data_IF_514048554611
#
_entry.id   IF_514048554611
#
_cell.length_a   1.000
_cell.length_b   1.000
_cell.length_c   1.000
_cell.angle_alpha   90.00
_cell.angle_beta   90.00
_cell.angle_gamma   90.00
#
_symmetry.space_group_name_H-M   'P 1'
#
loop_
_entity.id
_entity.type
_entity.pdbx_description
1 polymer ?
#
# COMPACT_ATOMS: atom_id res chain seq x y z
N UNK A 1 31.14 -58.93 35.76
CA UNK A 1 32.52 -58.50 34.69
C UNK A 1 31.74 -57.65 33.38
N UNK A 2 30.64 -57.00 33.63
CA UNK A 2 30.86 -55.24 32.81
C UNK A 2 31.76 -55.16 32.00
N UNK A 3 31.63 -54.31 30.82
CA UNK A 3 29.87 -53.39 30.60
C UNK A 3 29.98 -52.93 29.44
N UNK A 4 28.97 -53.07 28.52
CA UNK A 4 28.64 -52.52 27.51
C UNK A 4 28.41 -50.92 27.62
N UNK A 5 28.95 -49.58 27.03
CA UNK A 5 27.96 -48.67 27.26
C UNK A 5 28.07 -48.34 25.71
N UNK A 6 26.90 -47.60 25.25
CA UNK A 6 27.02 -46.67 24.38
C UNK A 6 26.78 -45.60 25.13
N UNK A 7 28.01 -44.61 24.40
CA UNK A 7 27.35 -42.99 24.70
C UNK A 7 26.79 -42.39 23.16
N UNK A 8 25.61 -41.15 23.63
CA UNK A 8 24.85 -40.80 22.25
C UNK A 8 25.69 -39.46 22.43
N UNK A 9 25.75 -39.07 20.60
CA UNK A 9 26.07 -38.12 20.53
C UNK A 9 25.45 -37.00 20.40
N UNK A 10 25.72 -35.93 22.05
CA UNK A 10 25.25 -34.96 21.97
C UNK A 10 25.12 -33.77 21.01
N UNK A 11 24.13 -33.95 19.83
CA UNK A 11 24.26 -32.18 19.14
C UNK A 11 24.10 -31.61 19.86
N UNK A 12 24.90 -30.27 20.27
CA UNK A 12 25.51 -29.03 21.10
C UNK A 12 24.60 -28.40 19.87
N UNK A 13 23.63 -27.94 19.23
CA UNK A 13 23.33 -26.65 18.61
C UNK A 13 23.99 -25.55 19.27
N UNK A 14 24.96 -25.32 18.75
CA UNK A 14 25.66 -23.98 19.24
C UNK A 14 24.63 -22.54 18.98
N UNK A 15 23.50 -21.98 19.87
CA UNK A 15 22.71 -20.77 19.29
C UNK A 15 24.03 -19.63 19.35
N UNK A 16 24.27 -19.54 17.74
CA UNK A 16 25.14 -18.45 17.55
C UNK A 16 24.21 -17.11 17.41
N UNK A 17 24.18 -16.83 18.56
CA UNK A 17 23.04 -15.15 18.96
C UNK A 17 23.87 -13.97 17.52
N UNK A 18 23.28 -14.65 16.97
CA UNK A 18 23.63 -13.06 15.63
C UNK A 18 22.97 -12.19 15.92
N UNK A 19 23.15 -11.21 16.72
CA UNK A 19 22.56 -9.90 16.60
C UNK A 19 21.86 -9.14 15.64
N UNK A 20 20.24 -9.84 14.88
CA UNK A 20 19.62 -9.15 14.30
C UNK A 20 20.54 -7.87 13.72
N UNK A 21 20.79 -7.56 12.68
CA UNK A 21 20.78 -6.24 12.38
C UNK A 21 19.78 -5.79 12.44
N UNK A 22 19.54 -4.31 13.00
CA UNK A 22 18.12 -3.81 12.99
C UNK A 22 18.25 -2.52 12.08
N UNK A 23 18.11 -2.37 11.13
CA UNK A 23 18.20 -1.38 10.46
C UNK A 23 17.14 -0.01 11.11
N UNK A 24 17.86 1.28 11.50
CA UNK A 24 17.21 2.05 11.32
C UNK A 24 16.96 3.34 10.38
N UNK A 25 16.08 4.12 10.09
CA UNK A 25 16.01 5.42 9.49
C UNK A 25 16.90 5.60 9.01
N UNK A 26 18.25 6.02 9.52
CA UNK A 26 19.06 6.84 8.82
C UNK A 26 20.05 5.87 8.03
N UNK A 27 20.25 4.62 8.36
CA UNK A 27 20.46 3.51 7.34
C UNK A 27 20.05 3.99 5.93
N UNK A 28 19.30 4.28 5.62
CA UNK A 28 18.66 4.54 3.85
C UNK A 28 19.18 6.09 3.49
N UNK A 29 19.65 6.44 2.74
CA UNK A 29 19.68 7.74 2.10
C UNK A 29 18.68 8.60 1.84
N UNK A 30 18.82 10.03 2.47
CA UNK A 30 17.20 10.94 2.94
C UNK A 30 16.80 11.06 1.22
N UNK A 31 15.56 10.48 0.89
CA UNK A 31 14.86 10.77 -0.26
C UNK A 31 13.77 11.56 0.29
N UNK A 32 13.42 12.56 -0.54
CA UNK A 32 11.72 12.91 -0.65
C UNK A 32 10.69 12.07 -0.28
N UNK A 33 10.13 11.98 0.47
CA UNK A 33 8.65 11.17 0.42
C UNK A 33 7.45 12.05 0.02
N UNK A 34 6.91 11.30 -1.03
CA UNK A 34 5.72 12.26 -1.79
C UNK A 34 4.14 11.52 -0.71
N UNK A 35 3.32 12.67 -0.94
CA UNK A 35 2.03 12.19 -1.18
C UNK A 35 1.68 12.99 -2.48
N UNK A 36 0.62 12.12 -3.24
CA UNK A 36 -0.32 12.76 -4.49
C UNK A 36 -1.24 13.95 -4.06
N UNK A 37 -0.96 14.88 -4.31
CA UNK A 37 -2.43 15.94 -4.43
C UNK A 37 -2.85 16.00 -6.28
N UNK A 38 -4.24 15.63 -6.38
CA UNK A 38 -4.69 15.68 -7.89
C UNK A 38 -5.98 16.53 -7.70
N UNK A 39 -6.06 17.32 -8.62
CA UNK A 39 -7.19 18.80 -9.13
C UNK A 39 -8.25 17.30 -9.43
N UNK A 40 -9.53 17.68 -9.35
CA UNK A 40 -10.45 16.80 -9.90
C UNK A 40 -11.16 17.92 -10.78
N UNK A 41 -11.17 18.32 -11.83
CA UNK A 41 -11.99 18.83 -13.01
C UNK A 41 -13.29 18.80 -12.52
N UNK A 42 -14.23 19.48 -12.23
CA UNK A 42 -15.63 19.04 -12.03
C UNK A 42 -16.27 19.23 -13.83
N UNK A 43 -15.61 19.88 -14.20
CA UNK A 43 -15.90 19.12 -16.43
C UNK A 43 -15.15 18.18 -17.19
N UNK A 44 -14.60 17.33 -15.92
CA UNK A 44 -13.82 16.33 -16.69
C UNK A 44 -14.52 15.15 -15.86
N UNK A 45 -15.27 13.74 -16.57
CA UNK A 45 -15.56 13.35 -15.88
C UNK A 45 -14.25 11.91 -15.28
N UNK A 46 -13.24 11.95 -15.41
CA UNK A 46 -12.23 11.16 -15.28
C UNK A 46 -12.31 11.10 -13.67
N UNK A 47 -12.67 9.58 -13.63
CA UNK A 47 -12.00 9.31 -12.33
C UNK A 47 -10.67 8.60 -12.20
N UNK A 48 -9.51 8.47 -13.09
CA UNK A 48 -8.52 7.77 -13.34
C UNK A 48 -7.43 8.96 -12.71
N UNK A 49 -6.58 9.17 -11.72
CA UNK A 49 -5.85 9.96 -11.54
C UNK A 49 -4.29 9.47 -10.91
N UNK A 50 -3.00 10.85 -11.75
CA UNK A 50 -2.11 9.88 -11.61
C UNK A 50 -1.26 9.87 -12.52
N UNK A 51 -0.03 9.26 -12.92
CA UNK A 51 0.83 8.55 -14.27
C UNK A 51 1.52 7.71 -13.26
N UNK A 52 1.99 6.86 -14.31
CA UNK A 52 3.34 5.59 -14.20
C UNK A 52 4.46 6.42 -13.24
N UNK A 53 5.17 6.24 -12.72
CA UNK A 53 6.13 6.80 -12.20
C UNK A 53 7.64 6.21 -12.65
N UNK A 54 8.53 6.37 -13.69
CA UNK A 54 10.04 5.41 -13.40
C UNK A 54 10.32 5.56 -12.20
N UNK A 55 11.03 4.21 -12.30
CA UNK A 55 12.21 4.28 -10.97
C UNK A 55 13.10 3.26 -11.40
N UNK A 56 14.84 4.08 -11.27
CA UNK A 56 15.69 3.18 -11.44
C UNK A 56 16.31 2.63 -10.17
N UNK A 57 16.47 1.22 -9.87
CA UNK A 57 16.55 0.81 -9.05
C UNK A 57 18.53 1.01 -8.57
N UNK A 58 18.81 1.46 -7.43
CA UNK A 58 19.65 1.93 -6.78
C UNK A 58 20.81 0.77 -5.82
N UNK A 59 21.79 1.01 -5.86
CA UNK A 59 22.21 -0.21 -5.42
C UNK A 59 21.58 -0.28 -3.59
N UNK A 60 21.54 -1.21 -2.52
CA UNK A 60 21.28 -1.52 -1.56
C UNK A 60 19.60 -0.87 -1.53
N UNK A 61 18.84 -0.26 -2.74
CA UNK A 61 17.31 -0.65 -2.77
C UNK A 61 16.75 -1.88 -2.38
N UNK A 62 15.88 -1.48 -1.40
CA UNK A 62 14.59 -2.41 -1.14
C UNK A 62 13.12 -2.20 -1.78
N UNK A 63 12.30 -3.19 -1.53
CA UNK A 63 10.97 -2.21 -2.17
C UNK A 63 10.42 -2.10 -1.32
N UNK A 64 10.66 -2.04 -0.18
CA UNK A 64 10.09 -1.38 0.94
C UNK A 64 10.62 -0.12 1.23
N UNK A 65 12.06 0.45 0.54
CA UNK A 65 12.35 1.54 0.85
C UNK A 65 11.55 2.12 -0.81
N UNK A 66 11.57 1.47 -1.47
CA UNK A 66 11.43 2.56 -2.89
C UNK A 66 9.67 2.61 -2.98
N UNK A 67 9.14 1.48 -2.45
CA UNK A 67 7.40 1.75 -2.15
C UNK A 67 7.10 3.32 -1.59
N UNK A 68 7.41 3.00 -0.11
CA UNK A 68 7.57 4.54 0.94
C UNK A 68 8.42 5.71 -0.39
N UNK A 69 9.06 5.88 -0.79
CA UNK A 69 9.67 6.96 -1.30
C UNK A 69 8.80 7.35 -2.74
N UNK A 70 8.61 5.95 -3.35
CA UNK A 70 7.24 6.72 -3.87
C UNK A 70 5.74 7.19 -3.57
N UNK A 71 5.77 6.85 -2.25
CA UNK A 71 4.32 7.10 -1.87
C UNK A 71 3.04 6.10 -1.69
N UNK A 72 3.71 4.45 -2.09
CA UNK A 72 2.87 3.32 -2.26
C UNK A 72 3.12 2.63 -0.67
N UNK A 73 2.32 1.88 -0.54
CA UNK A 73 2.07 0.52 0.31
C UNK A 73 3.26 -0.38 -0.49
N UNK A 74 3.62 -1.83 -0.07
CA UNK A 74 4.80 -2.79 -0.51
C UNK A 74 3.91 -3.58 -1.12
N UNK A 75 1.92 -3.90 -0.71
CA UNK A 75 1.05 -4.54 -1.41
C UNK A 75 1.26 -3.72 -2.87
N UNK A 76 0.99 -2.57 -3.41
CA UNK A 76 0.98 -1.86 -4.81
C UNK A 76 2.07 -2.48 -5.36
N UNK A 77 3.30 -2.94 -4.65
CA UNK A 77 4.70 -3.34 -5.33
C UNK A 77 4.65 -4.36 -5.86
N UNK A 78 4.31 -5.19 -5.13
CA UNK A 78 4.18 -6.83 -4.92
C UNK A 78 3.42 -6.96 -5.85
N UNK A 79 1.86 -6.58 -5.81
CA UNK A 79 1.00 -7.14 -6.41
C UNK A 79 1.24 -6.55 -8.35
N UNK A 80 1.38 -5.87 -8.26
CA UNK A 80 2.16 -5.23 -9.51
C UNK A 80 3.35 -5.91 -10.40
N UNK A 81 4.37 -6.07 -9.44
CA UNK A 81 5.54 -6.93 -9.81
C UNK A 81 5.73 -8.07 -8.98
N UNK A 82 5.10 -9.15 -8.62
CA UNK A 82 5.52 -10.30 -8.00
C UNK A 82 6.39 -10.93 -7.91
N UNK A 83 7.28 -10.84 -9.33
CA UNK A 83 8.69 -11.93 -9.59
C UNK A 83 9.84 -10.58 -8.73
N UNK A 84 9.65 -9.51 -8.59
CA UNK A 84 10.45 -8.58 -8.05
C UNK A 84 11.08 -9.28 -7.01
N UNK A 85 11.92 -9.34 -6.82
CA UNK A 85 13.32 -9.38 -5.26
C UNK A 85 12.54 -8.29 -4.31
N UNK A 86 12.22 -8.73 -3.04
CA UNK A 86 11.93 -7.86 -2.48
C UNK A 86 12.64 -6.57 -1.25
N UNK A 87 14.00 -7.56 -1.74
CA UNK A 87 15.02 -7.10 -0.38
C UNK A 87 16.73 -6.59 -1.83
N UNK A 88 16.28 -7.37 -2.68
CA UNK A 88 17.65 -7.45 -3.99
C UNK A 88 17.06 -6.94 -4.90
N UNK A 89 16.11 -5.69 -5.22
CA UNK A 89 15.83 -5.50 -6.61
C UNK A 89 17.32 -5.25 -7.41
N UNK A 90 16.32 -4.97 -9.13
CA UNK A 90 17.92 -5.05 -9.86
C UNK A 90 18.46 -3.74 -10.35
N UNK A 91 19.44 -3.57 -9.49
CA UNK A 91 20.22 -2.81 -9.64
C UNK A 91 20.54 -2.17 -10.98
N UNK A 92 20.29 -0.71 -11.39
CA UNK A 92 19.99 -0.16 -12.63
C UNK A 92 19.05 -0.37 -13.78
N UNK A 93 17.68 -1.31 -13.43
CA UNK A 93 16.88 -1.10 -14.14
C UNK A 93 15.42 -0.38 -13.58
N UNK A 94 14.89 0.06 -14.85
CA UNK A 94 13.93 0.94 -14.63
C UNK A 94 12.31 0.41 -14.76
N UNK A 95 11.83 0.93 -13.74
CA UNK A 95 10.57 -0.17 -13.60
C UNK A 95 9.30 1.21 -13.33
N UNK A 96 8.17 1.17 -14.21
CA UNK A 96 7.14 2.02 -13.91
C UNK A 96 6.00 1.62 -12.93
N UNK A 97 6.22 2.40 -11.75
CA UNK A 97 5.73 1.86 -10.60
C UNK A 97 4.04 2.36 -10.69
N UNK A 98 3.42 1.75 -9.95
CA UNK A 98 1.56 2.25 -10.16
C UNK A 98 1.09 3.58 -9.09
N UNK A 99 1.81 4.54 -9.55
CA UNK A 99 1.39 5.80 -8.93
C UNK A 99 -0.04 6.61 -9.93
N UNK A 100 -0.92 5.33 -9.99
CA UNK A 100 -2.06 6.04 -10.81
C UNK A 100 -3.24 5.28 -10.44
N UNK A 101 -3.84 5.57 -9.84
CA UNK A 101 -5.68 5.20 -9.08
C UNK A 101 -6.84 5.33 -9.89
N UNK A 102 -7.95 4.89 -10.26
CA UNK A 102 -8.96 5.15 -10.44
C UNK A 102 -9.84 5.08 -8.81
N UNK A 103 -10.59 6.45 -8.60
CA UNK A 103 -11.00 7.07 -7.57
C UNK A 103 -11.75 5.74 -6.77
N UNK A 104 -12.10 5.38 -5.52
CA UNK A 104 -13.15 4.57 -4.88
C UNK A 104 -14.50 5.49 -5.15
N UNK A 105 -15.66 4.51 -5.84
CA UNK A 105 -16.96 4.92 -5.31
C UNK A 105 -17.20 5.10 -4.40
N UNK A 106 -17.24 6.59 -3.75
CA UNK A 106 -18.12 6.65 -2.30
C UNK A 106 -18.88 7.98 -2.73
N UNK A 107 -19.66 8.41 -2.16
CA UNK A 107 -21.11 9.23 -1.16
C UNK A 107 -20.44 10.39 -0.69
N UNK A 108 -19.02 10.00 0.51
CA UNK A 108 -18.55 10.54 1.78
C UNK A 108 -17.22 11.68 0.91
N UNK A 109 -18.06 13.38 1.66
CA UNK A 109 -17.06 13.69 1.45
C UNK A 109 -15.76 13.63 2.83
N UNK A 110 -14.93 13.92 2.86
CA UNK A 110 -13.80 13.47 3.86
C UNK A 110 -12.96 12.54 3.27
N UNK A 111 -12.52 11.71 4.20
CA UNK A 111 -11.66 10.84 4.32
C UNK A 111 -12.36 8.99 3.61
N UNK A 112 -11.48 8.51 2.66
CA UNK A 112 -12.18 7.23 2.69
C UNK A 112 -10.97 6.26 2.20
N UNK A 113 -10.79 4.96 2.41
CA UNK A 113 -10.58 4.10 2.88
C UNK A 113 -10.95 3.06 1.78
N UNK A 114 -9.90 2.53 1.10
CA UNK A 114 -10.61 1.48 0.33
C UNK A 114 -9.46 0.14 0.94
N UNK A 115 -9.98 -0.72 1.36
CA UNK A 115 -9.46 -1.78 2.54
C UNK A 115 -8.82 -3.08 1.23
N UNK A 116 -9.55 -3.69 0.02
CA UNK A 116 -8.81 -4.27 -0.56
C UNK A 116 -7.40 -3.88 -1.42
N UNK A 117 -7.22 -2.38 -1.33
CA UNK A 117 -6.39 -1.75 -2.13
C UNK A 117 -5.08 -1.37 -1.09
N UNK A 118 -5.64 -1.21 0.30
CA UNK A 118 -4.68 -0.21 1.43
C UNK A 118 -4.65 0.97 1.09
N UNK A 119 -5.42 1.80 1.22
CA UNK A 119 -5.32 3.04 0.42
C UNK A 119 -6.13 3.91 1.04
N UNK A 120 -5.62 5.37 1.59
CA UNK A 120 -6.39 6.79 1.68
C UNK A 120 -6.81 7.28 1.02
N UNK A 121 -7.77 8.06 0.55
CA UNK A 121 -8.23 9.49 0.03
C UNK A 121 -8.89 10.32 0.69
N UNK A 122 -8.35 11.42 0.60
CA UNK A 122 -8.86 12.47 1.48
C UNK A 122 -8.97 13.44 0.48
N UNK A 123 -10.73 13.85 0.44
CA UNK A 123 -11.00 14.88 -0.18
C UNK A 123 -11.77 16.08 0.27
N UNK A 124 -10.73 17.15 0.50
CA UNK A 124 -10.78 18.09 1.19
C UNK A 124 -12.41 18.78 1.20
N UNK A 125 -13.03 19.24 1.86
CA UNK A 125 -14.05 20.42 1.94
C UNK A 125 -13.98 21.24 0.80
N UNK A 126 -13.76 21.40 -0.20
CA UNK A 126 -13.54 22.68 -0.77
C UNK A 126 -14.69 23.61 -0.53
N UNK A 127 -14.14 24.63 -0.41
CA UNK A 127 -15.07 26.07 -0.65
C UNK A 127 -15.60 26.16 -2.40
N UNK A 128 -17.23 26.35 -1.70
CA UNK A 128 -17.86 26.18 -3.35
C UNK A 128 -17.70 26.81 -4.62
N UNK A 129 -16.47 27.22 -4.79
CA UNK A 129 -15.61 27.83 -5.96
C UNK A 129 -14.30 27.32 -6.05
N UNK A 130 -14.00 26.35 -5.36
CA UNK A 130 -12.54 25.99 -5.48
C UNK A 130 -12.23 24.65 -6.03
N UNK A 131 -11.47 24.37 -7.16
CA UNK A 131 -11.18 23.05 -7.65
C UNK A 131 -11.57 21.71 -6.46
N UNK A 132 -12.23 20.48 -6.68
CA UNK A 132 -12.34 19.28 -5.81
C UNK A 132 -11.29 19.17 -6.11
N UNK A 133 -10.13 18.88 -4.86
CA UNK A 133 -8.97 17.91 -4.86
C UNK A 133 -8.94 16.68 -4.37
N UNK A 134 -7.88 15.91 -4.34
CA UNK A 134 -8.22 14.40 -3.41
C UNK A 134 -6.67 14.40 -3.35
N UNK A 135 -6.55 13.96 -2.03
CA UNK A 135 -4.49 13.39 -1.75
C UNK A 135 -5.42 11.97 -1.35
N UNK A 136 -3.90 11.42 -1.31
CA UNK A 136 -4.01 10.05 -1.27
C UNK A 136 -2.94 9.15 -0.74
N UNK A 137 -2.59 8.37 0.41
CA UNK A 137 -1.90 7.67 1.21
C UNK A 137 -1.90 6.29 0.99
N UNK A 138 -0.74 5.37 0.80
CA UNK A 138 -1.29 4.28 1.64
C UNK A 138 -1.06 4.12 3.20
N UNK A 139 -1.82 2.67 2.96
CA UNK A 139 -2.03 2.37 4.66
C UNK A 139 -1.74 0.90 4.99
N UNK A 140 -1.17 0.86 6.27
CA UNK A 140 -1.04 -0.77 7.12
C UNK A 140 -3.11 -1.17 7.30
N UNK A 141 -3.15 -2.06 7.44
CA UNK A 141 -4.95 -2.14 8.01
C UNK A 141 -4.31 -3.51 9.02
N UNK A 142 -5.86 -3.82 9.34
CA UNK A 142 -5.71 -5.25 10.77
C UNK A 142 -5.34 -6.31 10.47
N UNK A 143 -4.91 -7.13 10.83
CA UNK A 143 -4.80 -8.78 10.54
C UNK A 143 -6.05 -9.07 10.57
N UNK A 144 -5.92 -10.46 10.20
CA UNK A 144 -7.18 -11.15 9.69
C UNK A 144 -8.06 -11.20 10.92
N UNK A 145 -7.40 -11.65 12.31
CA UNK A 145 -8.24 -12.26 13.40
C UNK A 145 -8.61 -10.55 14.05
N UNK A 146 -8.22 -9.69 13.22
CA UNK A 146 -8.75 -8.00 14.18
C UNK A 146 -9.29 -7.39 12.40
N UNK A 147 -10.02 -7.67 11.69
CA UNK A 147 -10.28 -7.06 10.21
C UNK A 147 -10.71 -5.13 10.79
N UNK A 148 -10.24 -4.50 10.05
CA UNK A 148 -10.33 -3.07 9.58
C UNK A 148 -11.70 -3.41 9.38
N UNK A 149 -12.80 -2.59 9.94
CA UNK A 149 -14.63 -2.96 9.47
C UNK A 149 -15.00 -2.17 8.29
N UNK A 150 -15.76 -1.84 7.62
CA UNK A 150 -16.09 -1.48 7.04
C UNK A 150 -17.53 -0.14 7.42
N UNK A 151 -18.04 0.90 6.67
CA UNK A 151 -18.75 1.95 6.97
C UNK A 151 -18.75 3.39 7.49
N UNK A 152 -19.30 4.30 7.29
CA UNK A 152 -19.22 5.58 8.05
C UNK A 152 -18.60 5.88 9.35
N UNK A 153 -18.04 6.90 9.19
CA UNK A 153 -17.75 7.36 10.49
C UNK A 153 -17.18 8.90 10.84
N UNK A 154 -17.07 9.36 11.72
CA UNK A 154 -16.00 10.73 11.74
C UNK A 154 -15.26 11.02 12.81
N UNK A 155 -14.16 11.33 12.14
CA UNK A 155 -13.23 11.80 13.45
C UNK A 155 -13.92 12.70 14.29
N UNK A 156 -13.31 12.30 15.52
CA UNK A 156 -13.74 12.57 16.52
C UNK A 156 -13.00 13.39 17.56
N UNK A 157 -11.71 12.97 17.71
CA UNK A 157 -10.86 13.54 18.51
C UNK A 157 -9.18 13.61 17.88
N UNK A 158 -8.37 14.20 17.76
CA UNK A 158 -6.90 14.31 17.27
C UNK A 158 -5.93 14.32 18.49
N UNK A 159 -5.22 13.77 18.21
CA UNK A 159 -3.89 13.86 19.42
C UNK A 159 -3.07 13.70 18.88
N UNK A 160 -1.62 14.54 19.37
CA UNK A 160 -0.16 14.75 19.20
C UNK A 160 0.12 13.78 20.30
N UNK A 161 1.37 12.95 20.01
CA UNK A 161 2.32 11.83 21.13
C UNK A 161 0.85 11.11 21.50
N UNK A 162 0.04 10.32 21.18
CA UNK A 162 -0.78 9.76 21.83
C UNK A 162 -0.22 8.79 22.48
N UNK A 163 -0.59 8.36 24.02
CA UNK A 163 -0.30 7.74 25.05
C UNK A 163 -0.80 6.13 24.49
N UNK A 164 -0.30 5.22 24.60
CA UNK A 164 -0.72 4.17 23.76
C UNK A 164 -1.36 3.33 25.18
N UNK A 165 -2.41 3.03 25.83
CA UNK A 165 -2.60 2.01 26.99
C UNK A 165 -3.31 1.10 26.01
N UNK A 166 -2.44 -0.26 26.47
CA UNK A 166 -2.19 -1.11 25.46
C UNK A 166 -3.60 -2.15 26.09
N UNK A 167 -4.31 -2.76 24.98
CA UNK A 167 -5.52 -3.64 25.07
C UNK A 167 -5.29 -4.78 25.62
N UNK A 168 -6.13 -5.44 26.63
CA UNK A 168 -6.04 -6.72 27.01
C UNK A 168 -5.38 -7.83 26.70
N UNK A 169 -6.01 -8.00 25.15
CA UNK A 169 -6.13 -8.36 24.19
C UNK A 169 -4.30 -8.70 23.90
N UNK A 170 -3.59 -7.70 23.58
CA UNK A 170 -2.26 -7.34 23.08
C UNK A 170 -1.83 -7.73 24.00
N UNK A 171 -2.06 -7.03 25.02
CA UNK A 171 -0.72 -7.27 26.29
C UNK A 171 -0.60 -8.95 26.59
N UNK A 172 -1.56 -9.81 26.56
CA UNK A 172 -1.36 -11.13 26.58
C UNK A 172 -0.48 -12.12 25.62
N UNK A 173 -0.73 -10.84 24.30
CA UNK A 173 0.20 -11.59 23.29
C UNK A 173 1.55 -11.05 23.54
N UNK A 174 1.87 -10.19 24.14
CA UNK A 174 2.92 -9.24 24.32
C UNK A 174 3.89 -10.32 25.35
N UNK A 175 2.93 -10.62 26.71
CA UNK A 175 3.34 -11.22 27.26
C UNK A 175 3.96 -12.43 27.04
N UNK A 176 3.25 -12.88 26.58
CA UNK A 176 3.59 -14.75 26.00
C UNK A 176 3.99 -14.82 25.14
N UNK A 177 5.01 -13.80 23.65
CA UNK A 177 5.62 -14.03 22.91
C UNK A 177 7.12 -13.23 23.37
N UNK A 178 7.18 -12.06 24.23
CA UNK A 178 8.32 -11.07 24.42
C UNK A 178 8.40 -11.13 25.96
N UNK A 179 7.32 -11.38 26.41
CA UNK A 179 7.74 -11.36 28.05
C UNK A 179 7.72 -10.08 28.52
N UNK A 180 7.23 -8.98 27.82
CA UNK A 180 6.44 -7.51 27.94
C UNK A 180 5.50 -6.98 28.88
N UNK A 181 5.74 -6.87 30.27
CA UNK A 181 4.78 -6.54 30.55
C UNK A 181 4.07 -5.15 30.83
N UNK A 182 4.27 -4.46 29.99
CA UNK A 182 4.02 -2.99 30.20
C UNK A 182 2.59 -2.88 29.83
N UNK A 183 2.08 -2.18 30.29
CA UNK A 183 0.72 -1.81 30.25
C UNK A 183 0.26 -0.24 29.20
N UNK A 184 1.40 0.58 29.85
CA UNK A 184 1.11 1.77 28.77
C UNK A 184 2.30 2.03 28.28
N UNK A 185 2.98 2.47 26.83
CA UNK A 185 3.76 3.28 25.76
C UNK A 185 3.64 4.52 26.16
N UNK A 186 4.04 5.79 26.82
CA UNK A 186 3.99 7.09 26.75
C UNK A 186 4.17 7.52 24.96
N UNK A 187 3.38 8.82 25.60
CA UNK A 187 3.69 9.58 23.91
C UNK A 187 4.88 10.05 23.56
N UNK A 188 5.31 9.79 22.17
CA UNK A 188 6.84 10.39 22.17
C UNK A 188 7.76 9.78 22.08
N UNK A 189 7.64 8.24 23.08
CA UNK A 189 7.98 7.10 23.11
C UNK A 189 8.49 6.41 21.24
N UNK A 190 9.47 6.66 21.41
CA UNK A 190 10.37 5.72 19.54
C UNK A 190 9.30 4.29 19.74
N UNK A 191 9.43 3.33 20.67
CA UNK A 191 8.44 2.06 20.86
C UNK A 191 7.18 2.42 20.92
N UNK A 192 6.24 3.16 20.67
CA UNK A 192 4.68 3.43 20.51
C UNK A 192 4.49 3.49 19.11
N UNK A 193 3.47 2.10 18.93
CA UNK A 193 2.71 1.99 17.68
C UNK A 193 1.90 3.08 16.98
N UNK A 194 1.48 3.78 17.78
CA UNK A 194 0.66 4.82 17.29
C UNK A 194 1.44 6.11 17.09
N UNK A 195 2.72 5.79 16.74
CA UNK A 195 3.66 7.28 16.43
C UNK A 195 3.14 8.47 16.85
N UNK A 196 3.13 10.00 16.52
CA UNK A 196 3.53 10.72 16.72
C UNK A 196 1.97 11.67 16.28
N UNK A 197 1.25 10.68 15.62
CA UNK A 197 -0.02 11.59 15.07
C UNK A 197 -1.58 10.72 15.17
N UNK A 198 -2.48 10.76 16.18
CA UNK A 198 -3.62 9.95 15.86
C UNK A 198 -4.72 10.87 15.68
N UNK A 199 -5.87 10.19 15.31
CA UNK A 199 -7.32 10.74 14.71
C UNK A 199 -8.44 9.49 14.99
N UNK A 200 -8.69 9.86 16.30
CA UNK A 200 -10.05 8.82 16.55
C UNK A 200 -11.28 8.78 15.54
N UNK A 201 -11.48 7.76 15.43
CA UNK A 201 -13.00 7.88 14.82
C UNK A 201 -14.24 7.62 15.87
N UNK A 202 -15.07 7.73 14.78
CA UNK A 202 -16.88 7.66 16.09
C UNK A 202 -16.94 6.12 15.81
N UNK A 203 -16.24 5.21 15.16
CA UNK A 203 -16.01 3.77 15.25
C UNK A 203 -15.10 3.11 16.73
N UNK A 204 -16.14 2.65 17.37
CA UNK A 204 -15.00 2.47 18.54
C UNK A 204 -13.73 1.49 18.56
N UNK A 205 -12.96 1.96 19.38
CA UNK A 205 -11.49 1.60 19.14
C UNK A 205 -10.64 1.35 18.06
N UNK A 206 -11.17 1.93 16.92
CA UNK A 206 -10.36 2.47 15.83
C UNK A 206 -10.17 3.93 15.75
N UNK A 207 -9.09 3.94 14.67
CA UNK A 207 -8.49 5.13 14.61
C UNK A 207 -7.71 5.48 13.36
N UNK A 208 -7.05 6.25 13.25
CA UNK A 208 -6.04 6.65 11.74
C UNK A 208 -4.81 7.03 12.72
N UNK A 209 -3.85 6.24 12.62
CA UNK A 209 -2.45 6.70 13.18
C UNK A 209 -1.34 6.57 12.42
N UNK A 210 -0.01 7.11 12.93
CA UNK A 210 1.27 7.00 12.29
C UNK A 210 2.07 5.44 12.69
N UNK A 211 2.85 4.84 12.64
CA UNK A 211 3.26 3.80 13.16
C UNK A 211 5.00 4.04 13.08
N UNK A 212 5.61 3.19 14.60
CA UNK A 212 6.94 3.42 14.65
C UNK A 212 8.03 2.17 13.26
N UNK A 213 6.82 1.02 12.77
CA UNK A 213 6.84 0.14 11.81
C UNK A 213 6.71 0.66 10.45
N UNK A 214 7.37 1.33 9.53
CA UNK A 214 7.24 2.40 8.09
C UNK A 214 7.05 1.18 7.62
N UNK A 215 7.67 0.16 7.27
CA UNK A 215 7.48 -1.12 6.40
C UNK A 215 6.74 -1.69 6.49
N UNK A 216 5.66 -1.79 7.24
CA UNK A 216 4.22 -2.08 7.76
C UNK A 216 3.22 -1.70 7.10
N UNK A 217 3.52 -0.26 6.36
CA UNK A 217 2.49 0.11 4.96
C UNK A 217 2.03 -0.41 4.06
N UNK A 218 0.84 -1.32 3.52
CA UNK A 218 0.52 -1.86 2.64
C UNK A 218 0.41 -3.35 3.19
N UNK A 219 0.40 -3.62 4.53
CA UNK A 219 0.13 -4.46 4.75
C UNK A 219 -0.79 -5.29 6.12
N UNK A 220 -1.57 -6.45 6.57
CA UNK A 220 -2.06 -6.62 7.56
C UNK A 220 -1.28 -6.77 9.10
N UNK A 221 -1.07 -6.09 9.50
CA UNK A 221 -0.02 -6.16 10.77
C UNK A 221 -0.46 -4.88 12.26
N UNK A 222 -1.54 -4.72 12.05
CA UNK A 222 -2.44 -4.21 13.31
C UNK A 222 -3.03 -4.52 13.97
N UNK A 223 -3.96 -4.16 14.95
CA UNK A 223 -4.90 -5.32 15.81
C UNK A 223 -6.09 -4.21 15.74
N UNK A 224 -6.13 -3.80 13.63
CA UNK A 224 -7.64 -3.37 13.71
C UNK A 224 -7.24 -2.09 12.80
N UNK A 225 -6.73 -1.01 13.30
CA UNK A 225 -6.53 0.02 12.93
C UNK A 225 -5.89 0.51 11.87
N UNK A 226 -6.00 1.81 11.13
CA UNK A 226 -5.14 2.53 10.43
C UNK A 226 -3.95 3.00 10.45
N UNK A 227 -2.69 2.51 9.64
CA UNK A 227 -1.40 2.80 10.44
C UNK A 227 -1.45 3.73 8.85
N UNK A 228 -0.46 4.98 8.77
CA UNK A 228 0.07 5.53 7.75
C UNK A 228 1.53 5.60 7.92
N UNK A 229 2.19 5.91 6.99
CA UNK A 229 4.00 6.34 7.36
C UNK A 229 3.49 7.48 8.25
N UNK A 230 5.02 7.81 8.79
CA UNK A 230 4.56 8.90 9.69
C UNK A 230 4.75 10.18 9.41
N UNK A 231 5.71 10.61 8.49
CA UNK A 231 5.18 11.78 7.17
C UNK A 231 3.92 11.97 7.00
N UNK A 232 3.23 10.93 6.23
CA UNK A 232 1.62 10.88 5.78
C UNK A 232 0.68 11.17 6.82
N UNK A 233 1.05 10.39 7.91
CA UNK A 233 -0.01 11.53 9.19
C UNK A 233 -0.03 12.68 9.76
N UNK A 234 1.01 13.39 9.22
CA UNK A 234 1.45 14.04 9.99
C UNK A 234 0.95 15.21 8.84
N UNK A 235 0.73 14.80 7.60
CA UNK A 235 0.26 16.00 6.56
C UNK A 235 -1.35 15.68 6.45
N UNK A 236 -2.01 14.74 6.74
CA UNK A 236 -3.30 14.04 6.98
C UNK A 236 -3.88 14.66 7.97
N UNK A 237 -2.77 14.63 9.40
CA UNK A 237 -3.56 15.22 10.36
C UNK A 237 -3.22 16.96 10.35
N UNK A 238 -2.53 17.47 9.76
CA UNK A 238 -2.50 19.01 9.75
C UNK A 238 -4.06 19.55 8.89
N UNK A 239 -3.99 18.21 7.68
CA UNK A 239 -5.19 19.32 6.84
C UNK A 239 -6.96 18.63 7.37
N UNK A 240 -6.69 17.94 8.26
CA UNK A 240 -8.41 16.94 8.40
C UNK A 240 -9.16 17.72 9.69
N UNK A 241 -9.99 18.54 9.68
CA UNK A 241 -10.17 18.64 10.63
C UNK A 241 -11.32 17.72 12.02
N UNK A 242 -11.63 17.86 12.94
CA UNK A 242 -12.24 17.44 14.04
C UNK A 242 -14.00 17.45 13.59
N UNK A 243 -14.74 16.26 13.14
CA UNK A 243 -16.11 16.45 12.63
C UNK A 243 -16.03 15.68 10.99
N UNK A 244 -15.34 16.01 10.37
CA UNK A 244 -14.90 15.31 9.30
C UNK A 244 -15.60 14.15 9.18
N UNK A 245 -15.89 13.76 7.63
CA UNK A 245 -17.06 12.49 7.57
C UNK A 245 -16.09 11.44 7.18
N UNK A 246 -16.03 10.17 6.43
CA UNK A 246 -15.45 9.59 6.26
C UNK A 246 -16.30 8.10 5.74
N UNK A 247 -15.38 7.22 5.13
CA UNK A 247 -15.90 5.99 5.12
C UNK A 247 -14.93 4.78 4.45
N UNK A 248 -15.19 3.61 5.02
CA UNK A 248 -14.51 2.49 4.75
C UNK A 248 -14.81 2.20 4.30
N UNK A 249 -14.62 0.95 2.90
CA UNK A 249 -14.99 0.75 2.11
C UNK A 249 -14.20 -0.56 1.70
N UNK A 250 -15.01 -1.49 1.18
CA UNK A 250 -14.60 -2.89 0.16
C UNK A 250 -14.82 -3.17 -0.96
N UNK A 251 -13.67 -2.51 -1.97
CA UNK A 251 -14.31 -2.30 -3.27
C UNK A 251 -12.94 -2.83 -3.80
N UNK A 252 -13.39 -4.40 -3.99
CA UNK A 252 -11.53 -4.97 -4.73
C UNK A 252 -11.42 -4.60 -6.21
N UNK A 253 -12.77 -4.19 -7.08
CA UNK A 253 -12.81 -3.86 -8.00
C UNK A 253 -13.39 -2.30 -8.36
N UNK A 254 -12.60 -1.42 -8.85
CA UNK A 254 -12.93 -0.46 -9.11
C UNK A 254 -12.73 -0.26 -10.64
N UNK A 255 -13.85 0.38 -11.32
CA UNK A 255 -13.79 0.97 -12.98
C UNK A 255 -13.69 2.39 -12.98
N UNK A 256 -13.19 3.36 -13.71
CA UNK A 256 -13.23 4.58 -13.96
C UNK A 256 -12.85 4.81 -15.47
N UNK A 257 -12.60 6.20 -15.98
CA UNK A 257 -12.49 6.41 -17.18
C UNK A 257 -11.24 7.55 -17.19
N UNK A 258 -10.61 7.68 -18.31
CA UNK A 258 -10.00 8.97 -18.15
C UNK A 258 -9.62 8.78 -19.88
N UNK A 259 -9.57 9.99 -20.89
CA UNK A 259 -9.11 10.32 -21.89
C UNK A 259 -9.99 9.57 -22.89
N UNK A 260 -11.12 8.85 -22.64
CA UNK A 260 -12.03 8.32 -23.04
C UNK A 260 -11.90 6.49 -23.38
N UNK A 261 -10.94 6.54 -22.13
CA UNK A 261 -10.27 5.02 -21.98
C UNK A 261 -11.50 4.84 -20.79
N UNK A 262 -11.61 3.60 -20.46
CA UNK A 262 -12.40 2.78 -19.41
C UNK A 262 -11.39 1.53 -18.94
N UNK A 263 -10.78 1.90 -17.22
CA UNK A 263 -10.02 1.57 -16.66
C UNK A 263 -10.69 0.42 -15.75
N UNK A 264 -9.78 -0.52 -15.70
CA UNK A 264 -10.29 -1.48 -14.48
C UNK A 264 -9.00 -1.35 -13.00
N UNK A 265 -9.18 -1.25 -12.33
CA UNK A 265 -7.98 -1.41 -10.96
C UNK A 265 -8.96 -2.89 -10.41
N UNK A 266 -7.69 -4.18 -10.43
CA UNK A 266 -8.46 -4.98 -9.58
C UNK A 266 -7.45 -5.52 -8.04
N UNK A 267 -7.63 -6.03 -6.96
CA UNK A 267 -6.69 -6.28 -6.12
C UNK A 267 -7.44 -7.31 -5.64
N UNK A 268 -6.74 -7.69 -4.66
CA UNK A 268 -6.77 -8.85 -4.09
C UNK A 268 -7.90 -8.85 -2.65
N UNK A 269 -8.44 -9.79 -3.07
CA UNK A 269 -9.97 -10.34 -2.05
C UNK A 269 -9.28 -10.55 -0.85
N UNK A 270 -8.32 -9.69 0.05
CA UNK A 270 -7.62 -9.45 1.36
C UNK A 270 -8.43 -10.60 2.78
N UNK A 271 -9.50 -10.10 2.71
CA UNK A 271 -10.54 -10.60 3.73
C UNK A 271 -11.07 -12.00 3.45
N UNK A 272 -10.72 -12.57 2.16
CA UNK A 272 -11.67 -13.87 1.45
C UNK A 272 -13.12 -14.04 1.50
N UNK A 273 -13.50 -12.59 1.20
CA UNK A 273 -15.28 -12.37 1.30
C UNK A 273 -15.94 -13.51 0.10
N UNK A 274 -15.36 -14.08 -0.50
CA UNK A 274 -15.67 -15.09 -1.69
C UNK A 274 -15.83 -14.06 -3.01
N UNK A 275 -15.55 -13.04 -3.58
CA UNK A 275 -15.83 -12.17 -4.38
C UNK A 275 -16.23 -12.70 -5.67
N UNK A 276 -17.03 -12.30 -6.57
CA UNK A 276 -16.99 -13.04 -7.98
C UNK A 276 -16.40 -11.64 -8.80
N UNK A 277 -15.13 -11.38 -9.02
CA UNK A 277 -14.61 -10.46 -9.95
C UNK A 277 -15.55 -9.93 -11.12
N UNK A 278 -15.54 -11.00 -11.96
CA UNK A 278 -16.31 -10.79 -13.27
C UNK A 278 -17.74 -10.52 -13.19
N UNK A 279 -18.59 -10.59 -12.06
CA UNK A 279 -20.11 -10.22 -11.41
C UNK A 279 -19.97 -9.10 -10.89
N UNK A 280 -18.69 -8.63 -10.02
CA UNK A 280 -18.68 -7.43 -9.57
C UNK A 280 -18.26 -6.36 -10.44
N UNK A 281 -17.41 -6.62 -11.37
CA UNK A 281 -17.24 -5.80 -12.43
C UNK A 281 -18.15 -5.23 -13.55
N UNK A 282 -18.79 -6.31 -13.91
CA UNK A 282 -19.74 -6.42 -15.00
C UNK A 282 -21.45 -5.46 -14.40
N UNK A 283 -21.35 -5.37 -12.89
CA UNK A 283 -22.40 -4.64 -12.38
C UNK A 283 -22.39 -3.41 -12.09
N UNK A 284 -20.91 -2.71 -11.98
CA UNK A 284 -20.82 -1.86 -11.92
C UNK A 284 -20.63 -1.30 -13.45
N UNK A 285 -20.46 -2.13 -14.66
CA UNK A 285 -20.35 -1.58 -15.77
C UNK A 285 -21.37 -1.25 -16.30
N UNK A 286 -22.55 -1.80 -15.97
CA UNK A 286 -24.47 -2.14 -16.23
C UNK A 286 -24.80 -1.29 -15.49
N UNK A 287 -24.52 -0.63 -14.38
CA UNK A 287 -24.63 0.62 -13.69
C UNK A 287 -24.02 1.67 -14.50
N UNK A 288 -22.88 2.04 -15.09
CA UNK A 288 -22.34 3.27 -15.68
C UNK A 288 -22.80 2.87 -17.25
N UNK A 289 -23.47 2.02 -17.92
CA UNK A 289 -23.79 1.84 -19.12
C UNK A 289 -22.78 1.71 -20.17
N UNK A 290 -21.76 1.28 -19.67
CA UNK A 290 -19.92 0.56 -20.05
C UNK A 290 -20.27 -0.59 -20.78
N UNK A 291 -20.99 -1.72 -20.71
CA UNK A 291 -20.96 -2.77 -20.55
C UNK A 291 -20.67 -3.29 -22.11
N UNK A 292 -21.26 -2.62 -22.90
CA UNK A 292 -21.12 -2.84 -24.45
C UNK A 292 -19.67 -1.96 -24.76
N UNK A 293 -19.09 -1.15 -24.06
CA UNK A 293 -17.54 -0.32 -24.30
C UNK A 293 -16.38 -1.14 -24.01
N UNK A 294 -16.78 -2.07 -23.21
CA UNK A 294 -15.94 -3.31 -22.97
C UNK A 294 -14.87 -4.00 -24.14
N UNK A 295 -13.96 -4.61 -23.96
CA UNK A 295 -13.24 -5.86 -24.41
C UNK A 295 -13.67 -6.86 -23.33
N UNK A 296 -14.07 -7.76 -23.70
CA UNK A 296 -14.20 -8.99 -22.67
C UNK A 296 -13.12 -9.60 -22.21
N UNK A 297 -12.02 -9.48 -23.06
CA UNK A 297 -10.74 -10.97 -22.86
C UNK A 297 -9.75 -9.42 -21.94
N UNK A 298 -9.55 -8.19 -22.61
CA UNK A 298 -8.67 -7.51 -21.68
C UNK A 298 -9.52 -7.28 -20.20
N UNK A 299 -10.61 -7.06 -20.07
CA UNK A 299 -11.43 -7.35 -18.71
C UNK A 299 -11.09 -8.52 -17.52
N UNK A 300 -11.60 -9.76 -18.60
CA UNK A 300 -10.69 -10.96 -18.20
C UNK A 300 -9.56 -10.86 -17.58
N UNK A 301 -8.69 -10.59 -18.15
CA UNK A 301 -6.91 -10.57 -17.91
C UNK A 301 -6.93 -9.42 -16.89
N UNK A 302 -7.26 -8.02 -16.77
CA UNK A 302 -7.43 -7.28 -15.61
C UNK A 302 -7.83 -7.65 -14.60
N UNK A 303 -9.10 -8.59 -14.68
CA UNK A 303 -9.54 -8.70 -13.41
C UNK A 303 -8.64 -10.35 -12.32
N UNK A 304 -8.36 -10.71 -13.33
CA UNK A 304 -7.63 -12.33 -12.81
C UNK A 304 -6.30 -12.23 -12.66
N UNK A 305 -5.42 -10.67 -13.17
CA UNK A 305 -4.23 -10.38 -12.52
C UNK A 305 -3.79 -9.85 -11.51
N UNK A 306 -5.07 -8.88 -11.16
CA UNK A 306 -5.52 -8.07 -9.48
C UNK A 306 -3.92 -7.47 -9.26
N UNK A 307 -3.44 -7.34 -10.09
CA UNK A 307 -2.37 -6.15 -9.92
C UNK A 307 -2.04 -5.15 -9.37
N UNK A 308 -3.15 -4.52 -9.20
CA UNK A 308 -4.15 -3.22 -8.37
C UNK A 308 -3.58 -2.10 -9.32
N UNK A 309 -3.29 -2.31 -10.54
CA UNK A 309 -2.87 -1.20 -11.90
C UNK A 309 -3.95 -1.29 -12.31
N UNK A 310 -4.72 0.00 -12.53
CA UNK A 310 -5.17 0.36 -13.52
C UNK A 310 -4.92 0.57 -14.90
N UNK A 311 -5.89 -0.70 -15.24
CA UNK A 311 -5.78 -1.37 -16.81
C UNK A 311 -6.90 -0.93 -18.03
N UNK A 312 -6.15 -0.42 -18.78
CA UNK A 312 -7.38 -0.35 -19.98
C UNK A 312 -8.01 -1.25 -20.49
N UNK A 313 -9.41 -1.44 -20.68
CA UNK A 313 -10.49 -2.36 -20.85
C UNK A 313 -11.37 -2.05 -21.98
N UNK A 314 -11.45 -0.81 -22.60
CA UNK A 314 -12.29 -0.44 -24.10
C UNK A 314 -11.86 -0.89 -25.14
N UNK A 315 -13.18 -1.25 -25.95
CA UNK A 315 -13.05 -1.48 -27.20
C UNK A 315 -12.31 -1.16 -27.85
N UNK A 316 -11.36 -1.11 -29.14
CA UNK A 316 -11.47 -0.53 -30.33
C UNK A 316 -10.01 0.42 -30.52
N UNK A 317 -8.81 0.14 -29.42
CA UNK A 317 -7.39 0.86 -29.14
C UNK A 317 -6.50 0.00 -28.86
N UNK A 318 -5.34 -0.34 -29.52
CA UNK A 318 -4.12 -1.23 -29.56
C UNK A 318 -4.07 -1.24 -27.94
N UNK A 319 -3.47 -2.19 -27.46
CA UNK A 319 -3.03 -2.74 -26.11
C UNK A 319 -2.12 -1.38 -25.78
N UNK A 320 -1.91 -0.74 -25.13
CA UNK A 320 -0.37 -0.61 -24.22
C UNK A 320 0.30 -1.88 -23.81
N UNK A 321 0.86 -2.47 -24.50
CA UNK A 321 2.45 -3.11 -24.06
C UNK A 321 2.75 -2.97 -22.61
N UNK A 322 2.54 -3.96 -21.94
CA UNK A 322 3.53 -4.27 -20.88
C UNK A 322 5.18 -4.04 -21.31
N UNK A 323 6.07 -3.01 -20.71
CA UNK A 323 7.23 -2.82 -21.02
C UNK A 323 7.26 -4.48 -20.94
N UNK A 324 8.09 -5.19 -22.11
CA UNK A 324 8.09 -6.37 -22.40
C UNK A 324 10.36 -5.85 -22.07
N UNK A 325 10.71 -6.52 -21.05
CA UNK A 325 12.11 -6.22 -21.21
C UNK A 325 13.04 -6.76 -22.10
N UNK A 326 13.07 -5.97 -23.46
CA UNK A 326 14.10 -6.29 -24.29
C UNK A 326 15.06 -6.99 -24.01
N UNK A 327 15.63 -8.14 -24.97
CA UNK A 327 16.80 -8.79 -24.70
C UNK A 327 17.92 -8.15 -24.76
N UNK A 328 18.75 -8.15 -23.66
CA UNK A 328 20.17 -7.04 -23.68
C UNK A 328 20.99 -7.39 -25.12
N UNK A 329 20.90 -6.05 -25.99
CA UNK A 329 21.98 -6.55 -26.97
C UNK A 329 23.36 -6.70 -26.90
N UNK A 330 24.22 -7.52 -26.15
CA UNK A 330 25.10 -7.81 -26.22
C UNK A 330 26.12 -6.96 -27.31
N UNK A 331 26.83 -5.41 -26.95
CA UNK A 331 27.60 -4.98 -27.77
C UNK A 331 28.52 -5.85 -28.30
N UNK A 332 28.72 -6.51 -29.15
CA UNK A 332 30.36 -7.06 -29.23
C UNK A 332 30.78 -6.39 -29.71
N UNK A 333 31.63 -6.09 -28.89
CA UNK A 333 33.13 -5.37 -29.42
C UNK A 333 33.57 -5.82 -30.68
N UNK A 334 33.79 -5.40 -31.76
CA UNK A 334 34.77 -5.02 -32.99
C UNK A 334 35.66 -4.38 -32.75
N UNK A 335 36.84 -5.26 -32.22
CA UNK A 335 38.17 -4.28 -32.34
C UNK A 335 38.41 -4.98 -33.61
N UNK A 336 38.50 -3.99 -34.67
CA UNK A 336 39.61 -3.76 -35.75
C UNK A 336 40.77 -2.98 -35.88
N UNK A 337 42.53 -3.63 -36.27
CA UNK A 337 43.55 -3.45 -35.70
C UNK A 337 43.38 -2.08 -37.01
N UNK A 338 43.81 -0.91 -36.72
CA UNK A 338 44.62 -0.11 -37.56
C UNK A 338 46.25 -0.25 -37.69
N UNK A 339 46.92 -0.61 -38.68
CA UNK A 339 47.97 -0.10 -38.95
C UNK A 339 48.99 1.13 -38.73
N UNK A 340 49.72 1.13 -37.91
CA UNK A 340 50.65 2.31 -38.05
C UNK A 340 52.46 2.00 -38.26
N UNK A 341 52.82 2.78 -39.46
CA UNK A 341 54.19 3.00 -39.58
C UNK A 341 55.37 2.05 -39.00
#
# INVERSE_FOLDING_TARGET
>A
MHHRNPFPLLLLLAMASGNAFAWQESDFPPRPVVAYLFELDAADPSTVVGNPKGYTFAKGDTLYDVARHLGLGINEVTDAYPDLDRWIPPEGESVPFPTWWVLPESDAQGVVVNIPEMRLYYFPSSAPRGPRTVITYPVGLGRDDWRTPTGKFRVTEKTVDPTWVIPDSIRDEHLRERGDPRKVIPGGDPANPLGHYRMRLSLPLYGIHGTNIPWGVGMEVSHGCIRLYPEDIERLFAIVPVGSPGEILYQPVKIGARDGEIYVEAHQDIYSTGLDYLEAARSILRRKGWESLVDRGRLAEALQSRAGMPTAVSQGRPLLRHPDPGPAEAQQGRDGPRPRS
#
